data_IF_523954970271
#
_entry.id   IF_523954970271
#
_cell.length_a   1.000
_cell.length_b   1.000
_cell.length_c   1.000
_cell.angle_alpha   90.00
_cell.angle_beta   90.00
_cell.angle_gamma   90.00
#
_symmetry.space_group_name_H-M   'P 1'
#
loop_
_entity.id
_entity.type
_entity.pdbx_description
1 polymer ?
#
# COMPACT_ATOMS: atom_id res chain seq x y z
N UNK A 1 21.49 23.80 59.32
CA UNK A 1 21.93 22.48 59.31
C UNK A 1 22.05 21.00 58.15
N UNK A 2 23.40 21.20 58.26
CA UNK A 2 24.19 20.55 57.15
C UNK A 2 24.04 18.98 57.24
N UNK A 3 23.67 18.61 56.22
CA UNK A 3 24.05 17.15 55.99
C UNK A 3 24.36 16.66 54.90
N UNK A 4 26.01 15.73 54.65
CA UNK A 4 26.47 15.54 53.81
C UNK A 4 26.39 14.64 52.67
N UNK A 5 26.65 14.58 51.32
CA UNK A 5 26.97 13.68 50.24
C UNK A 5 27.77 12.87 51.10
N UNK A 6 27.36 11.60 50.67
CA UNK A 6 28.77 10.32 50.01
C UNK A 6 28.80 10.32 48.93
N UNK A 7 30.10 10.35 48.71
CA UNK A 7 30.87 9.69 47.31
C UNK A 7 31.04 8.45 46.92
N UNK A 8 30.65 8.38 45.64
CA UNK A 8 30.11 6.90 45.25
C UNK A 8 31.70 6.81 44.43
N UNK A 9 32.71 5.39 44.93
CA UNK A 9 33.80 5.49 44.53
C UNK A 9 33.48 4.20 43.13
N UNK A 10 34.53 4.85 42.33
CA UNK A 10 34.73 4.13 40.97
C UNK A 10 36.40 3.52 40.78
N UNK A 11 35.98 1.92 41.53
CA UNK A 11 36.93 0.99 40.94
C UNK A 11 36.75 0.25 39.19
N UNK A 12 37.12 -0.29 38.35
CA UNK A 12 36.62 -1.24 37.49
C UNK A 12 37.29 -2.26 37.80
N UNK A 13 36.43 -3.28 37.88
CA UNK A 13 36.56 -4.60 38.08
C UNK A 13 36.96 -5.38 37.07
N UNK A 14 37.82 -6.48 36.76
CA UNK A 14 38.79 -7.15 35.80
C UNK A 14 37.58 -8.32 35.07
N UNK A 15 38.31 -8.05 33.85
CA UNK A 15 37.72 -9.06 32.60
C UNK A 15 37.80 -10.34 32.81
N UNK A 16 37.01 -11.02 32.61
CA UNK A 16 36.64 -12.50 32.13
C UNK A 16 36.82 -12.47 30.71
N UNK A 17 38.08 -13.38 30.09
CA UNK A 17 38.02 -13.56 28.47
C UNK A 17 37.24 -14.78 28.71
N UNK A 18 36.24 -15.33 27.56
CA UNK A 18 35.80 -16.62 27.14
C UNK A 18 36.27 -16.64 26.05
N UNK A 19 37.07 -17.71 26.22
CA UNK A 19 37.08 -18.35 24.97
C UNK A 19 36.01 -18.89 24.06
N UNK A 20 36.22 -18.95 22.60
CA UNK A 20 35.53 -18.94 21.39
C UNK A 20 35.94 -20.39 21.05
N UNK A 21 34.58 -21.37 20.81
CA UNK A 21 34.63 -22.78 20.63
C UNK A 21 34.93 -22.43 18.75
N UNK A 22 35.54 -23.59 18.37
CA UNK A 22 36.14 -24.20 16.99
C UNK A 22 34.91 -24.07 15.69
N UNK A 23 35.44 -23.82 14.57
CA UNK A 23 34.97 -23.87 13.64
C UNK A 23 34.17 -25.38 13.11
N UNK A 24 32.80 -25.33 13.16
CA UNK A 24 32.50 -26.30 12.65
C UNK A 24 32.06 -25.91 11.07
N UNK A 25 32.54 -26.85 10.33
CA UNK A 25 32.69 -26.68 8.69
C UNK A 25 31.24 -27.40 8.29
N UNK A 26 30.38 -26.65 7.56
CA UNK A 26 29.02 -26.99 6.84
C UNK A 26 29.77 -27.68 5.84
N UNK A 27 28.73 -28.78 5.14
CA UNK A 27 29.16 -29.26 3.84
C UNK A 27 28.52 -28.13 2.40
N UNK A 28 29.11 -28.83 1.68
CA UNK A 28 28.82 -28.27 0.08
C UNK A 28 27.59 -28.21 -0.43
N UNK A 29 26.91 -27.87 -0.55
CA UNK A 29 25.98 -27.79 -1.93
C UNK A 29 26.30 -28.56 -2.58
N UNK A 30 25.56 -29.65 -3.03
CA UNK A 30 25.68 -30.52 -4.51
C UNK A 30 24.85 -29.72 -5.73
N UNK A 31 25.73 -29.65 -6.89
CA UNK A 31 25.26 -28.96 -8.00
C UNK A 31 23.95 -29.78 -8.93
N UNK A 32 23.31 -29.56 -9.15
CA UNK A 32 22.22 -29.77 -9.90
C UNK A 32 22.26 -30.36 -11.14
N UNK A 33 22.60 -31.79 -11.12
CA UNK A 33 22.81 -32.60 -12.61
C UNK A 33 21.21 -32.90 -12.92
N UNK A 34 21.05 -32.78 -14.36
CA UNK A 34 19.67 -33.22 -14.93
C UNK A 34 19.53 -34.34 -14.83
N UNK A 35 18.09 -35.25 -14.71
CA UNK A 35 17.80 -36.48 -14.92
C UNK A 35 17.34 -36.37 -16.36
N UNK A 36 17.27 -38.04 -16.61
CA UNK A 36 16.18 -38.11 -18.08
C UNK A 36 15.18 -38.29 -17.50
N UNK A 37 14.40 -37.94 -18.95
CA UNK A 37 12.64 -38.33 -18.92
C UNK A 37 12.43 -39.72 -18.37
N UNK A 38 11.56 -40.01 -17.63
CA UNK A 38 9.94 -40.13 -17.52
C UNK A 38 8.83 -40.20 -18.01
N UNK A 39 8.32 -41.03 -19.07
CA UNK A 39 7.12 -40.81 -19.27
C UNK A 39 5.99 -41.81 -18.27
N UNK A 40 5.34 -41.12 -17.66
CA UNK A 40 4.66 -41.79 -16.66
C UNK A 40 3.41 -41.32 -17.06
N UNK A 41 2.56 -42.45 -17.46
CA UNK A 41 0.24 -41.86 -17.27
C UNK A 41 0.07 -41.16 -16.65
N UNK A 42 -0.62 -40.10 -16.67
CA UNK A 42 -0.97 -39.29 -15.57
C UNK A 42 -2.21 -39.75 -15.15
N UNK A 43 -2.04 -39.94 -13.74
CA UNK A 43 -3.58 -40.11 -12.76
C UNK A 43 -4.11 -39.39 -13.68
N UNK A 44 -5.61 -39.21 -13.64
CA UNK A 44 -6.64 -38.61 -13.48
C UNK A 44 -6.87 -37.48 -13.03
N UNK A 45 -7.11 -36.38 -13.79
CA UNK A 45 -7.49 -34.88 -12.94
C UNK A 45 -8.27 -35.37 -12.18
N UNK A 46 -8.18 -34.72 -10.54
CA UNK A 46 -8.77 -34.64 -9.91
C UNK A 46 -9.72 -33.14 -10.12
N UNK A 47 -10.82 -33.35 -10.17
CA UNK A 47 -11.35 -31.54 -10.49
C UNK A 47 -11.22 -30.63 -9.44
N UNK A 48 -10.93 -29.74 -10.48
CA UNK A 48 -10.19 -28.60 -9.99
C UNK A 48 -11.41 -27.81 -8.90
N UNK A 49 -10.53 -27.84 -7.82
CA UNK A 49 -11.64 -27.00 -6.49
C UNK A 49 -12.21 -25.64 -6.92
N UNK A 50 -13.71 -25.68 -6.64
CA UNK A 50 -14.41 -24.42 -6.68
C UNK A 50 -13.76 -23.52 -6.52
N UNK A 51 -13.73 -22.19 -7.10
CA UNK A 51 -13.46 -21.00 -6.61
C UNK A 51 -13.73 -20.26 -5.01
N UNK A 52 -14.68 -20.89 -4.69
CA UNK A 52 -15.21 -20.55 -2.85
C UNK A 52 -14.11 -21.19 -2.48
N UNK A 53 -13.78 -22.46 -2.51
CA UNK A 53 -12.86 -23.42 -1.64
C UNK A 53 -11.51 -22.74 -1.93
N UNK A 54 -10.88 -22.39 -2.71
CA UNK A 54 -9.31 -21.79 -3.12
C UNK A 54 -9.25 -20.77 -2.42
N UNK A 55 -10.60 -19.99 -2.58
CA UNK A 55 -10.36 -18.49 -1.72
C UNK A 55 -10.08 -18.78 -0.31
N UNK A 56 -11.06 -19.82 0.46
CA UNK A 56 -11.42 -19.83 1.95
C UNK A 56 -10.03 -20.34 2.29
N UNK A 57 -9.26 -21.13 1.59
CA UNK A 57 -8.09 -22.20 2.03
C UNK A 57 -6.85 -21.21 2.06
N UNK A 58 -6.45 -20.83 0.46
CA UNK A 58 -5.96 -19.33 0.16
C UNK A 58 -5.81 -18.38 1.51
N UNK A 59 -6.99 -17.81 1.96
CA UNK A 59 -6.97 -16.68 2.66
C UNK A 59 -6.75 -17.02 4.35
N UNK A 60 -7.00 -18.59 5.09
CA UNK A 60 -7.02 -19.49 6.04
C UNK A 60 -5.39 -19.50 6.08
N UNK A 61 -4.59 -19.97 5.14
CA UNK A 61 -3.09 -19.68 5.36
C UNK A 61 -2.56 -18.92 5.16
N UNK A 62 -3.05 -17.39 5.15
CA UNK A 62 -2.07 -16.43 4.47
C UNK A 62 -2.52 -15.41 6.11
N UNK A 63 -3.54 -16.16 6.36
CA UNK A 63 -3.88 -15.13 7.84
C UNK A 63 -3.34 -15.07 8.96
N UNK A 64 -2.42 -15.53 9.69
CA UNK A 64 -1.62 -15.81 10.37
C UNK A 64 -0.02 -14.94 10.35
N UNK A 65 -0.16 -15.13 8.84
CA UNK A 65 1.38 -14.10 8.69
C UNK A 65 1.37 -12.65 9.19
N UNK A 66 2.34 -12.37 9.61
CA UNK A 66 2.53 -10.97 10.03
C UNK A 66 1.92 -10.30 10.87
N UNK A 67 0.52 -11.01 11.67
CA UNK A 67 -0.70 -10.61 12.42
C UNK A 67 -0.08 -10.79 13.71
N UNK A 68 -0.19 -9.28 14.41
CA UNK A 68 0.24 -8.93 15.57
C UNK A 68 -1.09 -9.31 16.60
N UNK A 69 -0.95 -10.46 17.46
CA UNK A 69 -1.88 -10.85 18.60
C UNK A 69 -1.96 -9.60 19.39
N UNK A 70 -1.70 -8.71 19.81
CA UNK A 70 -2.10 -7.62 20.52
C UNK A 70 -3.34 -7.03 20.09
N UNK A 71 -2.68 -6.72 18.66
CA UNK A 71 -3.51 -5.91 18.06
C UNK A 71 -4.54 -6.57 17.57
N UNK A 72 -4.58 -7.34 16.82
CA UNK A 72 -5.03 -8.20 15.58
C UNK A 72 -4.93 -7.83 13.85
N UNK A 73 -3.97 -6.45 14.08
CA UNK A 73 -3.71 -6.07 12.36
C UNK A 73 -1.96 -6.54 12.56
N UNK A 74 -1.82 -6.43 11.24
CA UNK A 74 -0.92 -6.77 9.90
C UNK A 74 0.51 -6.13 10.38
N UNK A 75 1.63 -6.47 10.80
CA UNK A 75 2.98 -6.02 10.03
C UNK A 75 4.06 -6.63 8.73
N UNK A 76 3.38 -7.07 7.75
CA UNK A 76 3.89 -7.36 6.50
C UNK A 76 4.80 -6.15 6.01
N UNK A 77 5.89 -5.53 6.66
CA UNK A 77 6.73 -4.82 5.91
C UNK A 77 7.64 -5.33 5.20
N UNK A 78 7.95 -4.37 3.96
CA UNK A 78 8.99 -4.89 2.98
C UNK A 78 10.33 -5.63 3.21
N UNK A 79 10.75 -6.66 3.12
CA UNK A 79 11.95 -6.79 3.34
C UNK A 79 12.06 -7.72 4.68
N UNK A 80 11.02 -7.92 5.18
CA UNK A 80 11.24 -8.59 6.37
C UNK A 80 10.71 -10.12 6.82
N UNK A 81 11.10 -10.78 7.84
CA UNK A 81 10.22 -11.97 7.66
C UNK A 81 9.49 -12.42 7.59
N UNK A 82 8.39 -11.24 7.89
CA UNK A 82 6.80 -11.64 7.74
C UNK A 82 6.92 -11.54 5.79
N UNK A 83 6.90 -10.27 5.14
CA UNK A 83 6.80 -10.16 3.75
C UNK A 83 7.69 -11.47 3.28
N UNK A 84 8.74 -12.10 3.50
CA UNK A 84 9.42 -13.57 2.89
C UNK A 84 8.65 -14.40 3.17
N UNK A 85 7.86 -15.00 4.35
CA UNK A 85 6.62 -15.57 4.49
C UNK A 85 5.78 -15.29 3.69
N UNK A 86 5.18 -14.12 2.94
CA UNK A 86 4.24 -14.01 2.58
C UNK A 86 5.00 -14.07 1.16
N UNK A 87 5.61 -13.92 0.47
CA UNK A 87 6.68 -14.29 -1.03
C UNK A 87 6.82 -15.72 -0.85
N UNK A 88 6.71 -16.67 0.07
CA UNK A 88 6.77 -17.92 0.16
C UNK A 88 5.60 -18.58 -0.19
N UNK A 89 4.56 -18.09 0.79
CA UNK A 89 3.35 -18.46 0.22
C UNK A 89 2.75 -18.26 -0.99
N UNK A 90 3.23 -16.57 -1.73
CA UNK A 90 3.01 -16.27 -3.00
C UNK A 90 3.31 -17.56 -4.33
N UNK A 91 4.97 -18.41 -4.24
CA UNK A 91 5.30 -19.13 -4.80
C UNK A 91 4.85 -20.57 -5.00
N UNK A 92 3.95 -21.02 -3.68
CA UNK A 92 3.89 -22.27 -3.23
C UNK A 92 2.47 -22.24 -4.15
N UNK A 93 1.05 -20.94 -4.04
CA UNK A 93 0.01 -20.78 -4.58
C UNK A 93 0.15 -20.90 -6.24
N UNK A 94 1.81 -20.44 -6.97
CA UNK A 94 2.36 -20.29 -8.11
C UNK A 94 2.53 -21.65 -8.51
N UNK A 95 3.12 -22.75 -7.73
CA UNK A 95 3.89 -24.32 -7.58
C UNK A 95 2.35 -24.84 -7.92
N UNK A 96 1.82 -25.21 -6.77
CA UNK A 96 0.74 -25.87 -6.42
C UNK A 96 -0.36 -25.56 -8.09
N UNK A 97 -0.49 -24.34 -8.63
CA UNK A 97 -1.35 -24.32 -10.11
C UNK A 97 -0.48 -24.41 -11.10
N UNK A 98 1.13 -25.24 -11.34
CA UNK A 98 1.57 -25.09 -12.26
C UNK A 98 2.12 -23.75 -13.03
N UNK A 99 1.82 -22.55 -11.95
CA UNK A 99 2.31 -21.63 -13.43
C UNK A 99 3.55 -21.55 -12.71
N UNK A 100 4.59 -20.91 -14.51
CA UNK A 100 5.42 -20.60 -13.91
C UNK A 100 5.77 -19.00 -12.87
N UNK A 101 7.04 -19.56 -12.45
CA UNK A 101 7.09 -18.08 -11.41
C UNK A 101 8.30 -17.68 -11.52
N UNK A 102 8.30 -16.70 -11.43
CA UNK A 102 9.77 -15.68 -11.41
C UNK A 102 9.75 -14.06 -10.76
N UNK A 103 10.37 -14.18 -9.92
CA UNK A 103 10.76 -13.05 -9.48
C UNK A 103 11.60 -11.36 -10.40
N UNK A 104 11.24 -10.05 -10.74
CA UNK A 104 11.66 -9.26 -11.52
C UNK A 104 13.16 -8.77 -10.49
N UNK A 105 13.66 -7.84 -11.53
CA UNK A 105 14.59 -7.24 -10.37
C UNK A 105 14.27 -6.30 -10.11
N UNK A 106 13.14 -5.47 -9.33
CA UNK A 106 12.90 -4.68 -8.41
C UNK A 106 11.82 -5.85 -7.39
N UNK A 107 12.26 -7.02 -7.07
CA UNK A 107 11.52 -8.11 -6.40
C UNK A 107 9.80 -8.34 -6.45
N UNK A 108 9.21 -7.53 -7.26
CA UNK A 108 7.95 -8.15 -7.59
C UNK A 108 7.68 -9.46 -8.17
N UNK A 109 6.94 -10.06 -7.36
CA UNK A 109 6.35 -11.65 -7.58
C UNK A 109 5.63 -11.85 -8.99
N UNK A 110 5.55 -12.41 -9.90
CA UNK A 110 4.57 -12.84 -11.31
C UNK A 110 4.78 -14.53 -11.47
N UNK A 111 3.41 -14.72 -11.64
CA UNK A 111 3.16 -16.67 -11.52
C UNK A 111 1.98 -16.62 -13.01
N UNK A 112 2.49 -17.11 -13.84
CA UNK A 112 2.67 -16.74 -15.54
C UNK A 112 1.33 -17.94 -15.71
N UNK A 113 0.68 -17.76 -16.17
CA UNK A 113 -0.13 -18.65 -17.27
C UNK A 113 0.17 -18.80 -18.84
N UNK A 114 0.71 -19.58 -18.97
CA UNK A 114 0.85 -19.48 -20.68
C UNK A 114 2.36 -18.82 -20.95
N UNK A 115 2.75 -18.50 -22.30
CA UNK A 115 3.78 -18.26 -22.55
C UNK A 115 4.46 -16.39 -22.17
N UNK A 116 4.97 -16.07 -21.18
CA UNK A 116 4.75 -14.49 -21.10
C UNK A 116 5.97 -14.07 -21.90
N UNK A 117 6.32 -14.96 -23.34
CA UNK A 117 7.35 -13.92 -23.89
C UNK A 117 6.10 -13.68 -25.72
N UNK A 118 4.75 -14.49 -25.03
CA UNK A 118 3.94 -14.00 -26.47
C UNK A 118 3.23 -12.22 -26.59
N UNK A 119 3.92 -11.89 -25.37
CA UNK A 119 3.10 -10.42 -25.24
C UNK A 119 1.43 -10.35 -25.19
N UNK A 120 0.87 -9.33 -25.09
CA UNK A 120 -0.21 -8.80 -24.96
C UNK A 120 -1.10 -9.19 -23.61
N UNK A 121 -0.28 -9.78 -22.62
CA UNK A 121 -0.52 -11.14 -21.51
C UNK A 121 -1.71 -9.62 -20.79
N UNK A 122 -2.77 -10.90 -19.87
CA UNK A 122 -3.28 -9.56 -19.34
C UNK A 122 -2.90 -10.53 -17.77
N UNK A 123 -2.59 -9.12 -16.60
CA UNK A 123 -2.11 -9.18 -15.94
C UNK A 123 -3.42 -8.66 -14.27
N UNK A 124 -2.91 -9.52 -13.39
CA UNK A 124 -3.72 -9.22 -12.60
C UNK A 124 -2.88 -9.54 -11.13
N UNK A 125 -3.45 -9.01 -10.06
CA UNK A 125 -2.45 -8.68 -8.49
C UNK A 125 -2.91 -7.45 -7.65
N UNK A 126 -2.29 -7.69 -7.13
CA UNK A 126 -1.83 -6.49 -6.30
C UNK A 126 -0.71 -6.59 -5.18
N UNK A 127 -0.87 -6.35 -3.37
CA UNK A 127 0.11 -6.44 -3.09
C UNK A 127 0.00 -7.65 -1.93
N UNK A 128 0.78 -7.57 -1.05
CA UNK A 128 1.03 -8.47 0.40
C UNK A 128 1.50 -7.69 1.78
N UNK A 129 2.06 -6.88 1.20
CA UNK A 129 2.63 -5.76 2.27
C UNK A 129 1.80 -4.93 2.79
N UNK A 130 1.87 -4.32 3.96
CA UNK A 130 0.70 -3.56 4.38
C UNK A 130 1.24 -2.35 5.83
N UNK A 131 0.31 -1.74 6.12
CA UNK A 131 0.79 -0.30 6.71
C UNK A 131 0.80 -1.30 8.39
N UNK A 132 1.73 0.09 8.91
CA UNK A 132 1.37 -0.29 10.73
C UNK A 132 -0.07 -0.95 11.20
N UNK A 133 -0.29 -2.04 11.91
CA UNK A 133 -1.34 -2.50 12.14
C UNK A 133 -2.47 -2.66 11.38
N UNK A 134 -2.29 -2.72 10.22
CA UNK A 134 -3.20 -2.74 8.86
C UNK A 134 -4.37 -3.59 8.68
N UNK A 135 -5.66 -3.32 8.19
CA UNK A 135 -6.58 -4.46 7.83
C UNK A 135 -6.23 -6.47 7.06
N UNK A 136 -6.94 -6.87 7.10
CA UNK A 136 -6.93 -8.50 6.47
C UNK A 136 -6.93 -8.39 5.36
N UNK A 137 -7.72 -7.42 4.20
CA UNK A 137 -8.00 -6.75 2.96
C UNK A 137 -7.09 -6.10 1.91
N UNK A 138 -6.79 -5.21 2.60
CA UNK A 138 -5.75 -3.91 2.00
C UNK A 138 -4.58 -4.74 1.47
N UNK A 139 -4.88 -4.88 0.08
CA UNK A 139 -3.43 -5.95 -0.92
C UNK A 139 -3.78 -7.65 -1.11
N UNK A 140 -4.23 -7.59 0.21
CA UNK A 140 -3.99 -9.38 -0.02
C UNK A 140 -5.77 -10.05 -0.44
N UNK A 141 -6.86 -9.21 -0.43
CA UNK A 141 -8.00 -9.42 -1.13
C UNK A 141 -7.53 -9.78 -2.83
N UNK A 142 -6.99 -8.58 -3.37
CA UNK A 142 -6.61 -8.62 -4.66
C UNK A 142 -5.40 -9.73 -5.07
N UNK A 143 -4.47 -10.62 -4.34
CA UNK A 143 -3.44 -10.95 -4.50
C UNK A 143 -4.41 -12.67 -4.33
N UNK A 144 -5.34 -12.61 -3.84
CA UNK A 144 -6.00 -14.13 -3.09
C UNK A 144 -7.27 -14.40 -4.68
N UNK A 145 -7.72 -13.22 -4.66
CA UNK A 145 -9.49 -13.64 -5.48
C UNK A 145 -8.11 -13.77 -7.26
N UNK A 146 -6.77 -13.32 -7.57
CA UNK A 146 -6.85 -13.57 -8.54
C UNK A 146 -6.36 -14.31 -8.82
N UNK A 147 -5.50 -15.37 -7.66
CA UNK A 147 -5.80 -17.45 -7.91
C UNK A 147 -6.95 -17.78 -7.94
N UNK A 148 -7.75 -17.18 -7.29
CA UNK A 148 -9.10 -18.15 -7.19
C UNK A 148 -9.54 -17.53 -8.04
N UNK A 149 -9.68 -16.82 -8.75
CA UNK A 149 -10.14 -16.28 -10.33
C UNK A 149 -9.54 -17.15 -11.44
N UNK A 150 -8.11 -17.31 -11.24
CA UNK A 150 -7.81 -18.34 -12.52
C UNK A 150 -8.69 -20.12 -12.29
N UNK A 151 -8.19 -20.09 -10.55
CA UNK A 151 -8.76 -21.17 -10.53
C UNK A 151 -10.48 -21.62 -10.61
N UNK A 152 -11.34 -20.45 -10.55
CA UNK A 152 -12.63 -20.58 -11.45
C UNK A 152 -12.32 -20.31 -13.06
N UNK A 153 -11.58 -19.83 -13.81
CA UNK A 153 -11.45 -20.05 -15.04
C UNK A 153 -11.30 -21.95 -15.58
N UNK A 154 -10.51 -22.17 -14.91
CA UNK A 154 -10.27 -23.82 -15.54
C UNK A 154 -11.42 -24.23 -14.66
N UNK A 155 -11.69 -24.20 -13.74
CA UNK A 155 -13.28 -24.88 -13.67
C UNK A 155 -14.54 -24.59 -14.64
N UNK A 156 -14.54 -23.86 -15.15
CA UNK A 156 -15.21 -23.12 -16.27
C UNK A 156 -14.74 -23.82 -17.91
N UNK A 157 -13.67 -24.39 -17.20
CA UNK A 157 -13.03 -25.03 -18.66
C UNK A 157 -12.82 -23.81 -19.86
N UNK A 158 -12.32 -22.29 -19.24
CA UNK A 158 -11.76 -21.15 -20.74
C UNK A 158 -10.38 -21.90 -20.91
N UNK A 159 -10.53 -21.20 -22.22
CA UNK A 159 -8.89 -21.07 -22.54
C UNK A 159 -8.78 -19.94 -22.88
N UNK A 160 -7.46 -19.79 -22.24
CA UNK A 160 -6.89 -18.06 -22.33
C UNK A 160 -5.86 -18.52 -23.62
N UNK A 161 -6.14 -17.62 -24.71
CA UNK A 161 -5.42 -17.31 -26.04
C UNK A 161 -4.80 -16.28 -25.59
N UNK A 162 -4.56 -15.52 -24.84
CA UNK A 162 -3.31 -14.61 -24.40
C UNK A 162 -2.80 -14.86 -22.81
N UNK A 163 -2.01 -15.06 -22.55
CA UNK A 163 -1.07 -15.10 -21.28
C UNK A 163 -1.82 -14.21 -20.50
N UNK A 164 -1.97 -14.95 -19.27
CA UNK A 164 -2.24 -14.66 -17.57
C UNK A 164 -1.38 -14.63 -16.73
N UNK A 165 -1.11 -13.19 -16.13
CA UNK A 165 0.04 -13.42 -14.63
C UNK A 165 -0.87 -13.15 -13.66
N UNK A 166 -0.40 -13.79 -12.49
CA UNK A 166 -0.46 -13.04 -11.06
C UNK A 166 0.12 -12.38 -10.47
N UNK A 167 0.80 -10.77 -10.28
CA UNK A 167 1.51 -10.11 -9.23
C UNK A 167 1.36 -10.01 -7.93
N UNK A 168 2.37 -9.99 -7.87
CA UNK A 168 2.42 -9.00 -6.23
C UNK A 168 3.70 -8.17 -6.41
N UNK A 169 2.88 -6.74 -6.15
CA UNK A 169 4.44 -5.59 -6.39
C UNK A 169 4.82 -5.85 -4.42
N UNK A 170 5.72 -5.19 -4.71
CA UNK A 170 6.75 -5.17 -3.33
C UNK A 170 6.72 -3.70 -2.77
N UNK A 171 6.64 -3.78 -1.85
CA UNK A 171 6.41 -2.52 -0.89
C UNK A 171 5.42 -1.45 -1.28
N UNK A 172 4.14 -1.54 -1.31
CA UNK A 172 3.46 -0.98 -1.91
C UNK A 172 2.35 0.38 -0.84
N UNK A 173 2.49 -0.02 0.54
CA UNK A 173 1.97 0.72 1.51
C UNK A 173 3.59 1.64 1.71
N UNK A 174 4.52 1.19 1.62
CA UNK A 174 5.64 2.43 1.46
C UNK A 174 6.26 2.29 3.65
N UNK A 175 5.24 1.43 4.50
CA UNK A 175 5.12 1.34 5.51
C UNK A 175 6.69 1.77 6.05
N UNK A 176 7.60 0.90 5.54
CA UNK A 176 8.90 0.71 6.71
C UNK A 176 9.89 2.12 5.77
N UNK A 177 9.96 2.23 4.68
CA UNK A 177 10.67 3.24 3.62
C UNK A 177 9.92 4.39 3.49
N UNK A 178 8.84 4.75 3.69
CA UNK A 178 8.13 5.95 3.71
C UNK A 178 7.59 6.68 2.44
N UNK A 179 7.99 5.72 1.08
CA UNK A 179 7.18 5.84 -0.21
C UNK A 179 6.48 4.88 -0.69
N UNK A 180 5.17 5.15 -1.05
CA UNK A 180 4.21 4.00 -2.02
C UNK A 180 4.61 3.57 -2.97
N UNK A 181 4.25 2.65 -3.08
CA UNK A 181 4.57 1.28 -4.75
C UNK A 181 5.51 1.79 -4.98
N UNK A 182 6.56 1.07 -4.73
CA UNK A 182 8.29 1.00 -4.76
C UNK A 182 8.54 0.52 -6.15
N UNK A 183 7.94 -1.31 -5.93
CA UNK A 183 8.00 -2.11 -7.11
C UNK A 183 7.73 -1.90 -8.31
N UNK A 184 6.19 -1.12 -7.87
CA UNK A 184 5.56 -0.54 -9.44
C UNK A 184 6.28 0.67 -9.95
N UNK A 185 6.21 1.60 -8.92
CA UNK A 185 7.37 2.87 -9.65
C UNK A 185 8.56 2.33 -9.51
N UNK A 186 9.36 1.60 -9.40
CA UNK A 186 10.76 0.78 -10.32
C UNK A 186 10.63 0.16 -11.37
N UNK A 187 9.30 -0.56 -11.25
CA UNK A 187 8.96 -1.44 -13.02
C UNK A 187 8.82 -0.39 -14.42
N UNK A 188 7.81 0.96 -13.50
CA UNK A 188 7.68 1.96 -14.24
C UNK A 188 8.56 2.86 -14.48
N UNK A 189 9.07 2.74 -13.83
CA UNK A 189 10.70 3.88 -14.30
C UNK A 189 10.32 5.50 -13.54
N UNK A 190 9.01 5.62 -12.44
CA UNK A 190 8.63 6.19 -11.97
C UNK A 190 9.52 6.75 -10.42
N UNK A 191 10.56 6.00 -10.46
CA UNK A 191 11.00 5.63 -8.99
C UNK A 191 12.74 5.05 -9.65
N UNK A 192 13.82 6.27 -10.08
CA UNK A 192 14.99 6.12 -10.17
C UNK A 192 15.89 5.01 -9.15
N UNK A 193 17.10 4.38 -9.51
CA UNK A 193 17.87 3.84 -8.30
C UNK A 193 18.27 4.24 -7.37
N UNK A 194 18.81 5.89 -7.89
CA UNK A 194 19.20 6.68 -7.08
C UNK A 194 18.41 7.12 -5.99
N UNK A 195 17.25 7.02 -6.23
CA UNK A 195 16.16 7.59 -5.29
C UNK A 195 16.15 6.34 -4.67
N UNK A 196 15.72 5.42 -4.78
CA UNK A 196 15.34 3.97 -4.45
C UNK A 196 16.92 3.67 -3.15
N UNK A 197 17.63 3.59 -3.68
CA UNK A 197 18.94 3.65 -2.76
C UNK A 197 19.36 4.61 -1.74
N UNK A 198 18.42 5.48 -1.64
CA UNK A 198 18.69 7.28 -0.86
C UNK A 198 17.68 6.41 0.42
N UNK A 199 16.44 5.85 -0.18
CA UNK A 199 15.43 4.81 0.63
C UNK A 199 16.11 4.64 2.44
N UNK A 200 15.54 5.18 3.89
CA UNK A 200 16.21 4.74 4.80
C UNK A 200 14.49 4.25 5.66
N UNK A 201 14.77 3.25 6.42
CA UNK A 201 13.53 3.00 7.83
C UNK A 201 14.01 3.75 8.86
N UNK A 202 12.90 3.33 9.58
CA UNK A 202 13.05 4.59 11.21
C UNK A 202 14.49 3.89 11.94
N UNK A 203 15.05 2.79 11.89
CA UNK A 203 16.56 2.81 12.23
C UNK A 203 17.76 2.75 11.42
N UNK A 204 16.89 3.46 10.11
CA UNK A 204 18.56 4.31 9.66
C UNK A 204 18.72 2.86 8.80
N UNK A 205 18.62 1.91 8.19
CA UNK A 205 18.82 0.45 7.40
C UNK A 205 17.99 1.22 5.73
N UNK A 206 18.97 1.11 5.10
CA UNK A 206 18.73 1.53 3.81
C UNK A 206 17.95 0.50 3.01
N UNK A 207 17.42 0.68 1.40
CA UNK A 207 16.31 -0.28 1.19
C UNK A 207 17.61 -1.25 0.24
N UNK A 208 18.32 -0.89 -0.23
CA UNK A 208 19.30 -1.78 -0.27
C UNK A 208 20.15 -2.82 0.34
N UNK A 209 20.08 -2.40 1.55
CA UNK A 209 20.37 -3.17 2.76
C UNK A 209 19.61 -4.05 3.02
N UNK A 210 18.39 -3.53 3.49
CA UNK A 210 16.90 -4.67 3.08
C UNK A 210 16.89 -5.63 2.41
N UNK A 211 17.60 -5.42 0.99
CA UNK A 211 17.10 -6.32 -0.08
C UNK A 211 18.28 -7.21 0.09
N UNK A 212 19.56 -7.02 0.22
CA UNK A 212 20.73 -7.35 0.43
C UNK A 212 20.21 -8.49 1.29
N UNK A 213 20.17 -8.04 2.69
CA UNK A 213 19.63 -9.36 3.71
C UNK A 213 18.92 -10.69 3.53
N UNK A 214 17.72 -9.76 2.16
CA UNK A 214 16.29 -10.71 1.97
C UNK A 214 16.83 -11.65 0.52
N UNK A 215 18.38 -11.55 0.45
CA UNK A 215 19.02 -12.20 -0.65
C UNK A 215 18.46 -11.71 -2.19
N UNK A 216 18.26 -10.57 -2.56
CA UNK A 216 18.03 -9.84 -3.32
C UNK A 216 19.43 -8.53 -3.68
N UNK A 217 19.10 -8.59 -5.33
CA UNK A 217 20.26 -7.56 -5.72
C UNK A 217 19.65 -6.16 -6.03
N UNK A 218 20.16 -5.54 -4.99
CA UNK A 218 19.90 -3.78 -4.95
C UNK A 218 20.57 -3.03 -6.11
N UNK A 219 21.47 -3.79 -6.66
CA UNK A 219 22.10 -2.98 -8.08
C UNK A 219 21.41 -3.26 -9.11
N UNK A 220 20.47 -4.13 -9.19
CA UNK A 220 19.71 -4.68 -10.63
C UNK A 220 18.25 -3.45 -10.27
N UNK A 221 18.38 -3.17 -9.69
CA UNK A 221 16.88 -2.34 -9.25
C UNK A 221 17.01 -1.24 -10.56
N UNK A 222 15.22 -1.02 -10.71
CA UNK A 222 15.12 0.19 -11.98
C UNK A 222 13.92 -0.36 -12.93
N UNK A 223 13.85 0.51 -13.85
CA UNK A 223 13.24 -0.02 -15.04
C UNK A 223 13.08 -0.71 -15.70
N UNK A 224 11.99 -1.11 -15.65
CA UNK A 224 12.06 -2.99 -16.72
C UNK A 224 10.84 -2.81 -18.05
N UNK A 225 11.26 -1.83 -18.70
CA UNK A 225 10.21 -1.59 -20.07
C UNK A 225 9.87 -3.05 -20.99
N UNK A 226 11.12 -4.14 -20.91
CA UNK A 226 10.70 -5.18 -21.88
C UNK A 226 9.78 -5.97 -20.77
N UNK A 227 9.27 -5.44 -19.96
CA UNK A 227 8.16 -6.49 -18.79
C UNK A 227 6.91 -5.81 -18.90
N UNK A 228 6.89 -4.54 -19.31
CA UNK A 228 5.55 -3.87 -19.38
C UNK A 228 5.36 -4.11 -20.70
N UNK A 229 6.13 -3.91 -21.87
CA UNK A 229 6.10 -4.53 -22.96
C UNK A 229 5.44 -5.69 -23.36
N UNK A 230 5.58 -6.50 -22.07
CA UNK A 230 4.58 -7.88 -22.69
C UNK A 230 3.19 -7.56 -21.91
N UNK A 231 2.98 -6.87 -21.08
CA UNK A 231 1.45 -6.72 -21.01
C UNK A 231 0.50 -5.53 -21.80
N UNK A 232 -0.37 -6.25 -21.67
CA UNK A 232 -1.23 -5.50 -22.40
C UNK A 232 -2.64 -4.91 -22.08
N UNK A 233 -3.13 -5.68 -20.73
CA UNK A 233 -3.48 -5.02 -19.60
C UNK A 233 -3.50 -5.16 -18.41
N UNK A 234 -3.55 -4.22 -17.10
CA UNK A 234 -3.76 -4.64 -16.09
C UNK A 234 -4.90 -4.37 -15.00
N UNK A 235 -5.37 -5.60 -14.02
CA UNK A 235 -6.69 -5.57 -13.61
C UNK A 235 -6.54 -5.85 -12.46
N UNK A 236 -6.64 -4.65 -11.51
CA UNK A 236 -6.27 -4.86 -9.78
C UNK A 236 -8.07 -4.91 -9.16
N UNK A 237 -7.58 -6.26 -8.28
CA UNK A 237 -8.94 -6.09 -7.58
C UNK A 237 -8.51 -5.89 -6.49
N UNK A 238 -9.73 -4.37 -5.58
CA UNK A 238 -8.87 -4.21 -4.20
C UNK A 238 -10.46 -3.94 -3.40
N UNK A 239 -9.89 -4.46 -2.33
CA UNK A 239 -11.25 -3.51 -1.45
C UNK A 239 -11.64 -2.43 -1.54
N UNK A 240 -12.81 -1.75 -1.37
CA UNK A 240 -12.85 -0.13 -1.42
C UNK A 240 -12.77 0.24 -0.09
N UNK A 241 -11.63 1.01 -0.13
CA UNK A 241 -11.33 1.92 1.32
C UNK A 241 -12.37 2.91 1.16
N UNK A 242 -13.26 2.77 1.15
CA UNK A 242 -14.58 3.66 1.00
C UNK A 242 -15.80 3.21 1.28
N UNK A 243 -17.32 3.79 1.54
CA UNK A 243 -18.38 3.18 1.15
C UNK A 243 -19.03 3.87 0.14
N UNK A 244 -18.59 3.76 -0.60
CA UNK A 244 -19.63 4.12 -1.87
C UNK A 244 -20.71 3.06 -2.60
N UNK A 245 -19.94 1.99 -2.22
CA UNK A 245 -20.31 0.37 -2.89
C UNK A 245 -21.40 -0.14 -1.67
N UNK A 246 -21.53 0.40 0.22
CA UNK A 246 -22.27 0.18 0.92
C UNK A 246 -23.45 1.01 0.83
N UNK A 247 -24.74 -0.02 1.46
CA UNK A 247 -25.88 0.92 1.53
C UNK A 247 -26.10 1.68 2.38
N UNK A 248 -26.13 2.99 1.76
CA UNK A 248 -26.84 3.88 2.35
C UNK A 248 -28.18 4.17 3.35
N UNK A 249 -28.06 4.72 4.07
CA UNK A 249 -29.39 4.62 4.85
C UNK A 249 -30.10 5.80 4.59
N UNK A 250 -30.97 6.03 3.98
CA UNK A 250 -31.54 7.64 3.18
C UNK A 250 -31.23 8.09 2.39
N UNK A 251 -30.38 7.65 1.14
CA UNK A 251 -29.95 8.59 0.30
C UNK A 251 -29.61 7.43 -0.69
N UNK A 252 -30.24 7.51 -2.15
CA UNK A 252 -29.70 7.03 -3.29
C UNK A 252 -29.05 7.00 -4.29
N UNK A 253 -27.30 6.48 -4.06
CA UNK A 253 -27.09 6.57 -5.05
C UNK A 253 -27.24 5.04 -5.91
N UNK A 254 -27.16 5.38 -7.00
CA UNK A 254 -27.25 4.03 -8.18
C UNK A 254 -25.94 2.79 -7.43
N UNK A 255 -24.98 3.23 -6.85
CA UNK A 255 -23.83 2.11 -6.39
C UNK A 255 -24.33 1.58 -5.09
N UNK A 256 -25.16 2.42 -3.94
CA UNK A 256 -25.94 1.61 -2.85
C UNK A 256 -26.28 0.25 -2.83
N UNK A 257 -25.32 -0.58 -2.18
CA UNK A 257 -25.96 -1.91 -2.40
C UNK A 257 -25.37 -3.24 -3.44
N UNK A 258 -24.25 -2.52 -4.33
CA UNK A 258 -23.73 -3.80 -4.96
C UNK A 258 -22.54 -3.90 -4.58
N UNK A 259 -22.14 -4.97 -4.74
CA UNK A 259 -20.95 -6.17 -4.31
C UNK A 259 -19.82 -5.24 -5.02
N UNK A 260 -19.58 -5.05 -6.23
CA UNK A 260 -18.71 -4.78 -6.83
C UNK A 260 -18.65 -3.71 -7.90
N UNK A 261 -17.53 -2.86 -7.59
CA UNK A 261 -17.76 -1.60 -8.90
C UNK A 261 -16.30 -1.90 -9.83
N UNK A 262 -16.30 -0.79 -10.77
CA UNK A 262 -14.93 -0.23 -11.06
C UNK A 262 -15.03 0.95 -10.81
N UNK A 263 -13.11 1.08 -10.72
CA UNK A 263 -12.72 2.36 -10.63
C UNK A 263 -12.40 3.15 -11.76
N UNK A 264 -12.94 4.68 -11.86
CA UNK A 264 -12.77 5.80 -13.23
C UNK A 264 -11.85 6.46 -12.97
N UNK A 265 -11.17 6.51 -11.63
CA UNK A 265 -9.37 7.40 -11.54
C UNK A 265 -9.38 7.22 -10.34
N UNK A 266 -7.85 7.47 -10.08
CA UNK A 266 -7.48 7.88 -8.69
C UNK A 266 -7.66 9.80 -8.51
N UNK A 267 -8.30 10.16 -6.97
CA UNK A 267 -8.08 11.38 -6.98
C UNK A 267 -6.97 11.85 -7.19
N UNK A 268 -6.89 13.30 -7.40
CA UNK A 268 -5.83 14.05 -6.99
C UNK A 268 -5.56 14.53 -5.93
N UNK A 269 -3.96 13.83 -5.19
CA UNK A 269 -3.69 14.44 -3.46
C UNK A 269 -2.16 14.91 -3.46
N UNK A 270 -2.44 15.62 -2.44
CA UNK A 270 -0.32 15.99 -2.10
C UNK A 270 -0.36 15.86 -0.63
N UNK A 271 0.36 16.31 -0.19
CA UNK A 271 0.75 16.80 1.13
C UNK A 271 1.72 17.80 1.20
N UNK A 272 1.47 18.61 2.46
CA UNK A 272 2.16 19.88 2.42
C UNK A 272 2.49 20.42 3.83
N UNK A 273 3.29 20.49 4.53
CA UNK A 273 4.44 20.82 6.17
C UNK A 273 3.95 22.01 6.15
N UNK A 274 3.08 22.39 7.49
CA UNK A 274 3.08 23.66 7.85
C UNK A 274 3.68 24.14 9.05
N UNK A 275 4.84 25.22 8.90
CA UNK A 275 5.61 25.50 10.40
C UNK A 275 5.41 26.64 10.82
N UNK A 276 4.72 26.88 11.93
CA UNK A 276 4.26 28.01 12.48
C UNK A 276 5.24 28.05 13.44
N UNK A 277 5.86 29.06 13.46
CA UNK A 277 6.74 30.10 14.09
C UNK A 277 6.46 30.94 15.25
N UNK A 278 6.44 30.68 16.51
CA UNK A 278 6.29 31.38 17.61
C UNK A 278 7.22 31.75 18.13
N UNK A 279 7.30 31.97 19.89
CA UNK A 279 7.83 32.28 20.39
C UNK A 279 7.71 31.69 21.70
N UNK A 280 8.63 30.66 22.26
CA UNK A 280 9.57 30.06 23.54
C UNK A 280 9.32 30.87 24.71
N UNK A 281 8.63 30.70 25.67
CA UNK A 281 7.78 31.32 26.93
C UNK A 281 7.54 30.22 27.91
N UNK A 282 7.57 31.06 29.55
CA UNK A 282 6.90 29.84 30.58
C UNK A 282 5.42 29.89 30.62
N UNK A 283 4.70 28.64 30.74
CA UNK A 283 3.62 28.47 30.87
C UNK A 283 2.68 29.43 31.11
N UNK A 284 3.36 29.57 32.67
CA UNK A 284 2.23 29.56 34.06
C UNK A 284 2.89 31.44 34.18
N UNK A 285 4.18 31.93 33.62
CA UNK A 285 3.86 33.29 33.62
C UNK A 285 4.27 34.73 32.40
N UNK A 286 3.91 33.69 31.37
CA UNK A 286 3.90 34.74 30.25
C UNK A 286 2.00 34.71 30.30
N UNK A 287 2.14 36.58 30.55
CA UNK A 287 0.44 36.61 30.44
C UNK A 287 0.16 36.75 28.96
N UNK A 288 -1.13 36.38 28.87
CA UNK A 288 -1.80 35.85 27.47
C UNK A 288 -1.73 37.13 26.54
N UNK A 289 -1.59 38.16 26.96
CA UNK A 289 -1.15 39.59 25.71
C UNK A 289 0.17 39.49 24.95
N UNK A 290 1.04 38.91 26.27
CA UNK A 290 2.92 38.37 25.47
C UNK A 290 2.67 37.23 24.53
N UNK A 291 2.01 36.34 24.48
CA UNK A 291 2.36 35.04 24.23
C UNK A 291 1.93 35.31 22.37
N UNK A 292 3.41 34.26 21.82
CA UNK A 292 3.18 34.21 20.37
C UNK A 292 3.29 32.61 20.37
N UNK A 293 1.78 32.18 20.28
CA UNK A 293 1.78 30.78 20.81
C UNK A 293 1.48 29.83 19.48
N UNK A 294 2.53 29.44 19.10
CA UNK A 294 2.49 28.54 17.34
C UNK A 294 1.14 27.44 17.47
N UNK A 295 0.86 26.69 18.74
CA UNK A 295 -0.09 25.82 19.25
C UNK A 295 -1.69 26.35 19.02
N UNK A 296 -1.94 27.67 19.51
CA UNK A 296 -3.34 28.24 19.22
C UNK A 296 -3.34 28.51 17.36
N UNK A 297 -2.08 28.73 16.67
CA UNK A 297 -2.69 28.81 15.04
C UNK A 297 -2.64 27.51 14.57
N UNK A 298 -1.95 26.15 14.86
CA UNK A 298 -1.99 25.21 14.31
C UNK A 298 -3.53 24.72 14.64
N UNK A 299 -3.70 25.06 16.13
CA UNK A 299 -5.62 23.93 16.22
C UNK A 299 -6.39 24.90 15.75
N UNK A 300 -6.25 26.32 15.48
CA UNK A 300 -7.55 26.88 14.47
C UNK A 300 -6.49 26.40 12.94
N UNK A 301 -5.52 26.27 12.40
CA UNK A 301 -5.30 25.72 11.01
C UNK A 301 -6.43 24.43 11.07
N UNK A 302 -6.12 23.34 11.64
CA UNK A 302 -6.70 22.15 11.72
C UNK A 302 -8.14 22.17 11.51
N UNK A 303 -8.97 22.77 12.75
CA UNK A 303 -10.47 23.39 12.43
C UNK A 303 -10.50 24.15 11.00
N UNK A 304 -10.00 24.70 10.48
CA UNK A 304 -10.05 25.41 9.36
C UNK A 304 -10.15 24.57 8.48
N UNK A 305 -9.17 23.62 8.25
CA UNK A 305 -9.26 22.53 7.14
C UNK A 305 -9.91 21.22 7.45
N UNK A 306 -10.66 21.25 8.29
CA UNK A 306 -12.29 20.61 8.36
C UNK A 306 -13.23 21.17 7.58
N UNK A 307 -13.59 22.62 8.24
CA UNK A 307 -14.54 22.66 7.64
C UNK A 307 -14.25 23.30 6.17
N UNK A 308 -13.05 23.91 5.65
CA UNK A 308 -12.85 24.24 3.97
C UNK A 308 -13.20 22.95 3.08
N UNK A 309 -12.64 21.59 3.79
CA UNK A 309 -12.73 20.61 3.11
C UNK A 309 -13.97 20.01 2.81
N UNK A 310 -15.10 19.98 3.75
CA UNK A 310 -16.27 19.83 3.88
C UNK A 310 -17.07 20.23 3.66
N UNK A 311 -16.85 21.62 2.90
CA UNK A 311 -17.96 22.65 1.82
C UNK A 311 -17.63 22.39 0.35
N UNK A 312 -16.42 22.14 0.66
CA UNK A 312 -15.68 21.96 -1.26
C UNK A 312 -15.92 20.43 -1.17
N UNK A 313 -16.48 19.28 -1.00
CA UNK A 313 -16.31 17.97 -0.58
C UNK A 313 -14.86 17.22 -0.84
N UNK A 314 -14.21 17.77 -0.44
CA UNK A 314 -13.02 17.06 -0.53
C UNK A 314 -12.41 16.37 0.71
N UNK A 315 -10.91 16.06 1.26
CA UNK A 315 -10.70 15.79 2.19
C UNK A 315 -9.39 16.23 2.74
N UNK A 316 -9.09 16.70 3.91
CA UNK A 316 -7.97 17.47 4.59
C UNK A 316 -7.53 16.95 6.07
N UNK A 317 -6.97 16.04 6.39
CA UNK A 317 -6.11 15.63 7.75
C UNK A 317 -4.87 16.17 7.73
N UNK A 318 -4.42 16.40 9.13
CA UNK A 318 -3.07 16.71 9.68
C UNK A 318 -3.42 15.48 10.82
N UNK A 319 -2.37 14.66 10.00
CA UNK A 319 -2.02 13.60 10.79
C UNK A 319 -0.74 12.87 11.10
N UNK A 320 0.16 14.29 11.07
CA UNK A 320 1.47 14.07 11.94
C UNK A 320 1.50 15.65 12.29
N UNK A 321 2.18 15.82 13.75
CA UNK A 321 2.70 17.21 14.27
C UNK A 321 3.86 16.69 14.82
N UNK A 322 4.95 17.89 14.91
CA UNK A 322 6.24 17.76 15.81
C UNK A 322 5.82 19.46 16.61
N UNK A 323 6.58 19.69 17.93
CA UNK A 323 6.55 20.20 18.63
C UNK A 323 7.78 20.62 19.24
N UNK A 324 8.41 21.82 19.54
CA UNK A 324 9.28 22.01 19.79
C UNK A 324 9.26 23.80 20.58
N UNK A 325 9.76 23.32 21.71
CA UNK A 325 10.16 22.03 23.07
C UNK A 325 8.93 21.71 23.34
N UNK A 326 8.71 20.18 23.40
CA UNK A 326 7.55 19.28 23.35
C UNK A 326 7.28 19.29 25.11
N UNK A 327 7.44 20.68 26.06
CA UNK A 327 7.18 20.46 27.37
C UNK A 327 5.98 20.78 27.98
N UNK A 328 5.56 20.21 28.82
CA UNK A 328 4.47 20.75 29.39
C UNK A 328 4.07 22.04 30.25
N UNK A 329 5.20 22.48 30.63
CA UNK A 329 5.55 24.08 31.56
C UNK A 329 5.76 25.11 30.53
N UNK A 330 5.74 24.87 29.07
CA UNK A 330 6.62 25.69 27.94
C UNK A 330 5.50 25.92 26.82
N UNK A 331 5.42 27.24 26.35
CA UNK A 331 4.82 27.73 25.43
C UNK A 331 5.72 27.20 23.73
N UNK A 332 5.48 26.87 23.12
CA UNK A 332 6.52 26.20 21.97
C UNK A 332 6.89 27.22 21.31
N UNK A 333 8.62 27.24 20.63
CA UNK A 333 8.76 28.17 19.73
C UNK A 333 8.14 28.00 18.06
N UNK A 334 8.02 26.55 17.70
CA UNK A 334 7.72 25.91 16.48
C UNK A 334 6.61 24.66 16.75
N UNK A 335 5.58 24.76 15.56
CA UNK A 335 4.80 23.45 15.38
C UNK A 335 4.76 23.69 13.87
N UNK A 336 5.18 22.35 14.00
CA UNK A 336 5.31 21.57 12.26
C UNK A 336 3.81 20.71 12.07
N UNK A 337 2.74 20.70 11.24
CA UNK A 337 2.01 19.76 10.69
C UNK A 337 1.88 19.18 9.53
N UNK A 338 1.56 18.61 9.40
CA UNK A 338 1.71 17.70 8.04
C UNK A 338 0.22 17.54 7.42
N UNK A 339 -0.65 18.22 6.15
CA UNK A 339 -1.77 18.12 5.81
C UNK A 339 -1.46 16.96 4.65
N UNK A 340 -2.48 15.91 4.52
CA UNK A 340 -2.43 15.65 3.51
C UNK A 340 -4.37 15.68 3.14
N UNK A 341 -4.30 16.41 1.69
CA UNK A 341 -5.64 16.86 1.42
C UNK A 341 -5.65 16.19 -0.11
N UNK A 342 -7.07 15.52 -0.22
CA UNK A 342 -7.81 14.80 -1.68
C UNK A 342 -8.79 15.92 -2.22
N UNK A 343 -8.89 15.37 -3.25
CA UNK A 343 -10.43 16.17 -4.33
C UNK A 343 -10.84 15.32 -5.36
N UNK A 344 -11.92 15.73 -5.69
CA UNK A 344 -12.22 14.98 -6.94
C UNK A 344 -11.73 15.55 -8.24
N UNK A 345 -11.16 16.29 -8.13
CA UNK A 345 -9.97 17.38 -9.53
C UNK A 345 -9.29 18.35 -8.66
N UNK A 346 -8.27 18.50 -9.71
CA UNK A 346 -6.99 19.43 -9.12
C UNK A 346 -7.40 21.02 -8.45
N UNK A 347 -8.13 21.54 -9.45
CA UNK A 347 -8.65 22.62 -8.86
C UNK A 347 -9.04 22.96 -7.84
N UNK A 348 -10.22 22.09 -7.55
CA UNK A 348 -10.76 22.23 -6.08
C UNK A 348 -9.55 21.44 -4.76
N UNK A 349 -8.90 20.78 -5.36
CA UNK A 349 -7.79 20.32 -4.08
C UNK A 349 -6.88 21.70 -4.33
N UNK A 350 -6.58 22.12 -5.10
CA UNK A 350 -5.73 23.63 -5.01
C UNK A 350 -6.58 25.09 -4.36
N UNK A 351 -7.93 24.86 -4.78
CA UNK A 351 -8.62 25.81 -4.49
C UNK A 351 -8.29 25.63 -2.30
N UNK A 352 -8.32 24.16 -2.07
CA UNK A 352 -9.06 23.90 -0.92
C UNK A 352 -8.06 24.46 0.18
N UNK A 353 -6.51 23.68 -0.69
CA UNK A 353 -5.45 23.87 0.18
C UNK A 353 -5.03 25.15 0.45
N UNK A 354 -5.30 26.10 -0.66
CA UNK A 354 -4.73 27.47 -0.93
C UNK A 354 -6.07 28.69 0.30
N UNK A 355 -7.17 27.88 0.42
CA UNK A 355 -7.53 28.87 1.63
C UNK A 355 -7.52 27.89 3.28
N UNK A 356 -7.12 26.72 3.52
CA UNK A 356 -6.46 26.28 4.12
C UNK A 356 -5.24 26.89 4.71
N UNK A 357 -4.03 27.54 3.67
CA UNK A 357 -3.12 28.06 4.08
C UNK A 357 -3.56 29.60 3.99
N UNK A 358 -4.45 30.36 3.33
CA UNK A 358 -5.02 31.71 4.03
C UNK A 358 -5.27 31.58 5.29
N UNK A 359 -6.17 30.64 5.49
CA UNK A 359 -6.77 31.13 6.82
C UNK A 359 -5.43 30.80 8.20
N UNK A 360 -4.18 30.01 7.78
CA UNK A 360 -3.08 29.78 8.76
C UNK A 360 -2.60 31.26 8.49
N UNK A 361 -2.12 31.42 7.64
CA UNK A 361 -1.43 32.73 7.52
C UNK A 361 -2.23 34.20 8.74
N UNK A 362 -3.37 34.10 7.80
CA UNK A 362 -4.62 34.99 8.84
C UNK A 362 -4.49 34.74 10.17
N UNK A 363 -4.64 33.87 10.77
CA UNK A 363 -4.49 33.53 12.16
C UNK A 363 -3.31 34.06 12.91
N UNK A 364 -2.36 33.32 11.96
CA UNK A 364 -0.83 33.70 12.80
C UNK A 364 -0.02 34.95 12.45
N UNK A 365 -1.16 35.88 11.87
CA UNK A 365 -0.88 37.46 11.73
C UNK A 365 -1.65 38.09 13.26
N UNK A 366 -2.53 37.43 13.63
CA UNK A 366 -3.06 38.02 14.76
C UNK A 366 -2.47 37.45 16.51
N UNK A 367 -1.88 36.34 16.18
CA UNK A 367 -1.20 35.69 17.22
C UNK A 367 -0.03 36.09 17.37
N UNK A 368 0.72 36.37 16.56
CA UNK A 368 2.31 37.34 16.08
C UNK A 368 3.08 35.58 15.82
N UNK A 369 2.27 34.73 15.00
CA UNK A 369 3.28 33.66 14.73
C UNK A 369 3.49 33.51 13.10
N UNK A 370 4.56 33.65 12.63
CA UNK A 370 5.10 33.38 11.19
C UNK A 370 4.72 32.04 10.68
N UNK A 371 4.17 32.02 9.31
CA UNK A 371 3.27 30.52 9.15
C UNK A 371 4.23 30.23 7.60
N UNK A 372 4.88 29.40 7.10
CA UNK A 372 5.13 29.15 5.89
C UNK A 372 4.91 27.77 6.06
N UNK A 373 4.45 27.11 4.68
CA UNK A 373 4.06 25.96 3.88
C UNK A 373 4.86 25.73 2.55
N UNK A 374 4.76 24.36 2.90
CA UNK A 374 5.66 23.99 2.02
C UNK A 374 5.46 22.73 1.02
N UNK A 375 4.74 22.89 -0.52
CA UNK A 375 4.13 21.48 -0.70
C UNK A 375 5.49 20.55 -0.44
N UNK A 376 5.40 18.91 -0.03
CA UNK A 376 5.84 17.99 -0.21
C UNK A 376 6.12 17.06 -1.20
N UNK A 377 4.64 16.93 -1.40
CA UNK A 377 4.25 16.30 -2.66
C UNK A 377 2.81 16.23 -3.64
N UNK A 378 2.82 15.60 -4.77
CA UNK A 378 1.27 16.11 -5.54
C UNK A 378 1.36 15.09 -6.47
N UNK A 379 0.35 14.49 -6.72
CA UNK A 379 0.17 13.53 -7.48
C UNK A 379 -1.00 14.28 -8.53
N UNK A 380 -0.80 14.42 -9.50
CA UNK A 380 -2.41 14.69 -10.36
C UNK A 380 -3.15 13.76 -10.39
N UNK A 381 -4.52 13.60 -10.80
CA UNK A 381 -5.98 13.13 -10.89
C UNK A 381 -4.87 11.44 -12.19
N UNK A 382 -4.97 10.80 -11.97
CA UNK A 382 -5.16 9.25 -12.21
C UNK A 382 -6.16 8.49 -12.54
N UNK A 383 -6.37 9.33 -14.32
CA UNK A 383 -7.81 8.57 -15.14
C UNK A 383 -7.22 7.25 -15.20
N UNK A 384 -7.94 6.21 -15.09
CA UNK A 384 -7.96 5.13 -15.99
C UNK A 384 -8.56 4.82 -17.45
N UNK A 385 -8.01 3.97 -18.09
CA UNK A 385 -8.10 3.60 -19.42
C UNK A 385 -9.68 3.59 -19.70
N UNK A 386 -10.55 4.66 -20.28
CA UNK A 386 -12.00 4.88 -20.30
C UNK A 386 -12.84 3.62 -21.16
N UNK A 387 -11.84 3.47 -22.45
CA UNK A 387 -11.96 1.93 -22.96
C UNK A 387 -12.24 1.14 -22.37
N UNK A 388 -11.22 0.47 -21.00
CA UNK A 388 -11.16 -0.71 -20.77
C UNK A 388 -12.20 -0.85 -19.61
N UNK A 389 -12.25 1.03 -18.71
CA UNK A 389 -13.22 0.50 -17.45
C UNK A 389 -14.65 0.24 -18.12
N UNK A 390 -14.80 0.65 -19.09
CA UNK A 390 -16.12 1.00 -19.71
C UNK A 390 -16.98 -0.48 -20.17
N UNK A 391 -15.26 -1.55 -21.02
CA UNK A 391 -16.06 -2.79 -21.32
C UNK A 391 -16.05 -3.78 -20.27
N UNK A 392 -15.02 -3.37 -19.19
CA UNK A 392 -15.22 -4.61 -17.43
C UNK A 392 -16.44 -3.86 -16.82
N UNK A 393 -16.97 -2.69 -16.86
CA UNK A 393 -18.58 -2.28 -16.54
C UNK A 393 -19.55 -3.19 -17.02
N UNK A 394 -19.43 -3.10 -18.86
CA UNK A 394 -20.62 -3.88 -19.76
C UNK A 394 -19.95 -5.45 -19.35
N UNK A 395 -19.38 -5.59 -18.86
CA UNK A 395 -18.68 -7.24 -19.03
C UNK A 395 -19.90 -7.56 -17.13
N UNK A 396 -19.75 -7.08 -16.57
CA UNK A 396 -20.07 -7.37 -15.36
C UNK A 396 -21.65 -6.66 -15.53
N UNK A 397 -22.49 -6.38 -16.17
CA UNK A 397 -23.81 -5.91 -16.06
C UNK A 397 -24.06 -4.66 -15.72
N UNK A 398 -22.92 -3.73 -16.20
CA UNK A 398 -23.58 -2.49 -15.94
C UNK A 398 -23.04 -2.07 -14.30
N UNK A 399 -21.70 -2.64 -13.37
CA UNK A 399 -21.56 -2.45 -12.25
C UNK A 399 -21.16 -0.39 -11.86
N UNK A 400 -21.36 -0.10 -11.02
CA UNK A 400 -21.42 0.81 -10.37
C UNK A 400 -19.53 1.55 -11.02
N UNK A 401 -19.13 2.68 -11.79
CA UNK A 401 -18.18 3.07 -11.47
C UNK A 401 -17.93 4.24 -10.59
N UNK A 402 -16.88 4.33 -10.04
CA UNK A 402 -16.59 5.75 -9.52
C UNK A 402 -14.83 5.83 -9.08
N UNK A 403 -14.70 6.69 -8.43
CA UNK A 403 -13.25 7.26 -8.21
C UNK A 403 -12.84 6.35 -6.75
N UNK A 404 -11.53 6.51 -6.35
CA UNK A 404 -11.18 6.37 -5.27
C UNK A 404 -10.31 7.48 -5.03
N UNK A 405 -10.56 7.87 -3.43
CA UNK A 405 -9.18 8.57 -2.77
C UNK A 405 -7.88 8.12 -2.34
N UNK A 406 -7.37 6.65 -2.37
CA UNK A 406 -6.03 6.10 -2.35
C UNK A 406 -5.32 5.64 -3.41
N UNK A 407 -4.54 5.72 -3.25
CA UNK A 407 -3.30 5.70 -4.11
C UNK A 407 -3.11 3.64 -4.37
N UNK A 408 -2.63 3.27 -5.23
CA UNK A 408 -2.62 1.93 -5.98
C UNK A 408 -1.33 1.92 -6.96
N UNK A 409 -1.18 0.22 -7.10
CA UNK A 409 -0.19 -0.09 -8.17
C UNK A 409 -0.69 0.45 -9.10
N UNK A 410 -2.09 0.18 -9.67
CA UNK A 410 -2.92 0.50 -10.56
C UNK A 410 -2.83 1.49 -11.27
N UNK A 411 -2.07 2.58 -10.29
CA UNK A 411 -2.43 4.35 -10.54
C UNK A 411 -0.63 4.72 -11.15
N UNK A 412 0.18 3.70 -11.01
CA UNK A 412 1.39 3.85 -11.01
C UNK A 412 1.85 3.25 -12.26
N UNK A 413 1.22 2.11 -12.78
CA UNK A 413 0.78 1.28 -13.99
C UNK A 413 0.26 1.66 -14.83
N UNK A 414 -1.05 2.56 -14.90
CA UNK A 414 -1.75 3.02 -15.74
C UNK A 414 -1.29 4.31 -16.71
N UNK A 415 0.32 4.77 -16.66
CA UNK A 415 0.94 5.70 -17.11
C UNK A 415 1.66 4.91 -18.15
N UNK A 416 1.74 3.57 -18.11
CA UNK A 416 2.25 2.76 -19.14
C UNK A 416 1.69 1.47 -20.11
N UNK A 417 0.81 0.87 -19.58
CA UNK A 417 -0.57 0.09 -20.07
C UNK A 417 -1.90 0.33 -19.41
N UNK A 418 -2.36 -0.32 -20.53
CA UNK A 418 -3.93 -0.33 -20.17
C UNK A 418 -4.02 -0.99 -18.72
N UNK A 419 -4.77 0.09 -18.16
CA UNK A 419 -5.13 -0.32 -16.54
C UNK A 419 -6.40 -0.06 -16.36
N UNK A 420 -7.05 -1.05 -15.16
CA UNK A 420 -8.14 -1.05 -14.34
C UNK A 420 -8.36 -1.43 -13.09
N UNK A 421 -9.14 -1.23 -12.44
CA UNK A 421 -9.11 -1.55 -11.59
C UNK A 421 -10.71 -2.13 -10.79
N UNK A 422 -11.01 -2.85 -9.97
CA UNK A 422 -12.24 -3.24 -9.24
C UNK A 422 -12.27 -3.35 -7.64
N UNK A 423 -13.28 -2.57 -7.40
CA UNK A 423 -13.77 -2.69 -5.82
C UNK A 423 -14.68 -3.46 -5.35
N UNK A 424 -14.24 -4.61 -4.44
CA UNK A 424 -14.98 -4.91 -3.31
C UNK A 424 -15.89 -4.23 -2.75
N UNK A 425 -16.60 -3.81 -2.12
CA UNK A 425 -17.50 -3.19 -1.15
C UNK A 425 -16.88 -3.78 -0.03
N UNK A 426 -16.69 -2.00 1.03
CA UNK A 426 -16.38 -2.43 2.09
C UNK A 426 -17.15 -1.56 2.61
N UNK A 427 -18.41 -2.26 3.29
CA UNK A 427 -19.56 -1.92 4.42
C UNK A 427 -19.24 -1.04 5.50
N UNK A 428 -17.99 -0.95 5.76
CA UNK A 428 -17.75 0.09 7.24
C UNK A 428 -17.35 1.59 6.73
N UNK A 429 -16.41 1.29 5.51
CA UNK A 429 -15.59 2.20 4.88
C UNK A 429 -13.99 2.17 5.58
N UNK A 430 -13.48 1.45 7.16
CA UNK A 430 -12.37 1.44 7.93
C UNK A 430 -11.56 0.97 6.91
N UNK A 431 -11.05 1.73 6.66
CA UNK A 431 -9.31 0.70 6.04
C UNK A 431 -8.00 1.29 6.74
N UNK A 432 -6.76 0.78 6.53
CA UNK A 432 -5.24 0.61 7.24
C UNK A 432 -5.64 0.49 8.77
N UNK A 433 -6.42 -0.34 9.27
CA UNK A 433 -6.99 -0.79 10.71
C UNK A 433 -7.34 -2.02 10.55
N UNK A 434 -7.02 -2.99 12.11
CA UNK A 434 -7.47 -3.99 12.35
C UNK A 434 -8.78 -4.57 12.56
N UNK A 435 -9.95 -3.31 12.40
CA UNK A 435 -11.26 -3.26 12.15
C UNK A 435 -11.91 -3.48 10.76
N UNK A 436 -10.84 -3.05 9.82
CA UNK A 436 -11.48 -3.51 8.40
C UNK A 436 -11.93 -4.58 8.06
N UNK A 437 -12.98 -4.59 7.63
CA UNK A 437 -13.93 -5.92 7.16
C UNK A 437 -14.98 -5.88 5.81
N UNK A 438 -14.84 -6.89 5.00
CA UNK A 438 -15.67 -7.12 4.18
C UNK A 438 -16.32 -8.24 3.95
N UNK A 439 -17.76 -8.22 3.23
CA UNK A 439 -18.15 -9.55 3.86
C UNK A 439 -18.03 -10.75 3.24
N UNK A 440 -17.94 -11.81 3.08
CA UNK A 440 -17.80 -13.14 2.12
C UNK A 440 -17.91 -13.34 0.84
N UNK A 441 -19.52 -12.97 0.93
CA UNK A 441 -20.29 -12.91 -0.48
C UNK A 441 -19.65 -11.91 -1.06
N UNK A 442 -19.43 -10.24 -0.65
CA UNK A 442 -18.72 -9.53 -1.40
C UNK A 442 -17.43 -10.29 -2.42
N UNK A 443 -16.64 -11.19 -1.01
CA UNK A 443 -15.28 -11.36 -1.89
C UNK A 443 -15.28 -12.30 -2.87
N UNK A 444 -16.07 -13.31 -2.76
CA UNK A 444 -16.47 -14.33 -3.77
C UNK A 444 -17.35 -13.46 -5.39
N UNK A 445 -18.27 -12.32 -4.81
CA UNK A 445 -18.35 -11.68 -6.07
C UNK A 445 -17.37 -10.76 -6.55
N UNK A 446 -16.42 -10.81 -5.65
CA UNK A 446 -15.24 -9.91 -6.71
C UNK A 446 -14.16 -11.06 -7.27
N UNK A 447 -14.20 -12.43 -6.82
CA UNK A 447 -13.65 -13.64 -7.42
C UNK A 447 -14.32 -14.08 -8.82
N UNK A 448 -15.50 -13.64 -8.84
CA UNK A 448 -16.33 -13.94 -9.78
C UNK A 448 -16.45 -12.90 -10.89
N UNK A 449 -16.72 -11.94 -10.41
CA UNK A 449 -15.94 -10.63 -11.52
C UNK A 449 -14.46 -10.58 -12.39
N UNK A 450 -13.80 -10.27 -11.24
CA UNK A 450 -11.94 -10.68 -12.02
C UNK A 450 -12.23 -11.87 -13.32
N UNK A 451 -12.75 -12.69 -12.57
CA UNK A 451 -12.73 -14.45 -13.55
C UNK A 451 -13.90 -13.63 -14.87
N UNK A 452 -14.51 -13.43 -14.72
CA UNK A 452 -15.11 -13.16 -16.12
C UNK A 452 -14.72 -11.94 -16.70
N UNK A 453 -13.75 -10.78 -15.79
CA UNK A 453 -12.82 -9.99 -16.40
C UNK A 453 -11.96 -10.55 -17.59
N UNK A 454 -11.19 -11.54 -16.55
CA UNK A 454 -10.06 -12.25 -17.20
C UNK A 454 -10.57 -13.45 -17.97
N UNK A 455 -11.61 -13.44 -18.41
CA UNK A 455 -12.07 -14.45 -19.49
C UNK A 455 -12.67 -13.74 -20.84
N UNK A 456 -12.64 -12.49 -20.26
CA UNK A 456 -13.41 -11.38 -21.40
C UNK A 456 -12.01 -10.91 -22.11
N UNK A 457 -11.29 -10.17 -21.22
CA UNK A 457 -9.84 -10.50 -21.87
C UNK A 457 -9.09 -10.97 -22.57
N UNK A 458 -8.93 -12.37 -22.14
CA UNK A 458 -7.65 -13.18 -22.34
C UNK A 458 -8.47 -14.16 -23.37
N UNK A 459 -9.51 -14.78 -23.13
CA UNK A 459 -10.19 -15.77 -24.28
C UNK A 459 -10.94 -15.33 -25.55
N UNK A 460 -10.69 -13.76 -25.95
CA UNK A 460 -11.69 -13.61 -26.71
C UNK A 460 -11.12 -12.89 -27.92
#
# INVERSE_FOLDING_TARGET
VSQEDPAVDDRPSPGHRREAPPGRNGPARPAHRAAPGHETDGPAAAGAPRAGASFHEMWRDLAPIGRDTSTNGYRRYAWTQADTDCRTWFEEQARDRGLGYEVDRNGNQWAWLGDPMAGDAVVTGSHLDSVPDGGAFDGPLGVVSSFAALDELRARGARPVKPLAVVNFGDEEGARFGLACVGSRLTAGQLTREQAHALRDADGVSLPRAMERAGYDPDAIGPDPERLARVGAFVELHIEQGRALAARSGGGSAAAGAPVGVASAIWPHGRWRFDFHGEANHAGTTRIEDRRDPMLTYANTVLAARKKARLAGALATFGKVSVEPNGVNAIASLVRGWLDSRAADEETLAEVVGEIERAAVERGRRDGVDVRVTRESFTPVVEFAHGLRDRLSGLLGGVPVLPTGAGHDAGILSASVPTAMLFVRNPTGVSHSPAETAAEDDCLAGVAALAEVLEGLACH
#
